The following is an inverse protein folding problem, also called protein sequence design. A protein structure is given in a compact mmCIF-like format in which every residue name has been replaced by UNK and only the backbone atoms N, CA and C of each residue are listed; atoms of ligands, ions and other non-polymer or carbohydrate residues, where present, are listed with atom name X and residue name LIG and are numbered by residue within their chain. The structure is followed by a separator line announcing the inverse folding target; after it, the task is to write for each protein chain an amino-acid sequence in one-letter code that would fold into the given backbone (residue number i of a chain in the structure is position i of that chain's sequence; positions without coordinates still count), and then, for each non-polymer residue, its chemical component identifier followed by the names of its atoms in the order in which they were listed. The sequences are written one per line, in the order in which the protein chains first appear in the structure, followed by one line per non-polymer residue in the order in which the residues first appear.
data_IF_550570100265
#
_entry.id   IF_550570100265
#
_cell.length_a   1.000
_cell.length_b   1.000
_cell.length_c   1.000
_cell.angle_alpha   90.00
_cell.angle_beta   90.00
_cell.angle_gamma   90.00
#
_symmetry.space_group_name_H-M   'P 1'
#
loop_
_entity.id
_entity.type
_entity.pdbx_description
1 polymer ?
#
# COMPACT_ATOMS: atom_id res chain seq x y z
N UNK A 1 5.63 5.61 30.14
CA UNK A 1 5.80 6.44 29.22
C UNK A 1 7.08 6.17 28.18
N UNK A 2 6.85 5.07 27.10
CA UNK A 2 7.83 4.76 26.34
C UNK A 2 7.99 5.56 25.13
N UNK A 3 7.65 6.56 24.89
CA UNK A 3 8.49 6.94 23.77
C UNK A 3 8.54 8.73 24.13
N UNK A 4 9.74 9.47 23.91
CA UNK A 4 9.72 10.77 24.27
C UNK A 4 9.08 11.57 22.56
N UNK A 5 8.31 12.56 22.84
CA UNK A 5 7.75 13.69 21.98
C UNK A 5 9.17 13.62 21.21
N UNK A 6 8.92 13.34 20.10
CA UNK A 6 10.15 13.82 18.82
C UNK A 6 9.48 15.44 18.24
N UNK A 7 10.70 16.13 17.98
CA UNK A 7 10.73 17.51 18.00
C UNK A 7 11.57 18.05 16.61
N UNK A 8 11.20 18.71 15.80
CA UNK A 8 12.20 19.23 14.71
C UNK A 8 11.68 20.64 14.15
N UNK A 9 13.04 21.49 13.56
CA UNK A 9 12.51 23.24 13.19
C UNK A 9 12.12 23.53 12.11
N UNK A 10 12.24 21.98 11.14
CA UNK A 10 11.90 22.02 9.63
C UNK A 10 10.62 21.00 9.14
N UNK A 11 11.22 19.96 9.56
CA UNK A 11 10.30 18.89 9.32
C UNK A 11 9.68 17.63 9.91
N UNK A 12 8.59 17.04 9.83
CA UNK A 12 8.69 15.38 10.83
C UNK A 12 8.03 14.62 9.95
N UNK A 13 7.98 13.42 9.73
CA UNK A 13 7.38 12.28 9.18
C UNK A 13 6.72 11.35 10.42
N UNK A 14 5.58 11.00 10.70
CA UNK A 14 4.80 9.83 11.81
C UNK A 14 4.51 9.55 10.95
N UNK A 15 4.42 8.00 11.09
CA UNK A 15 4.15 6.78 10.36
C UNK A 15 4.06 5.78 11.52
N UNK A 16 3.09 4.51 10.74
CA UNK A 16 3.16 3.41 12.00
C UNK A 16 4.39 2.09 11.77
N UNK A 17 5.14 2.56 11.05
CA UNK A 17 6.64 1.74 10.66
C UNK A 17 7.92 2.67 10.49
N UNK A 18 9.18 2.29 11.46
CA UNK A 18 9.93 3.23 11.28
C UNK A 18 10.97 3.31 10.06
N UNK A 19 10.85 2.56 9.32
CA UNK A 19 11.29 2.28 8.10
C UNK A 19 10.62 3.49 7.24
N UNK A 20 9.22 3.12 7.28
CA UNK A 20 8.44 4.52 6.43
C UNK A 20 8.72 5.92 6.82
N UNK A 21 8.57 5.90 7.93
CA UNK A 21 8.83 7.58 9.05
C UNK A 21 10.82 7.67 7.89
N UNK A 22 11.67 6.80 8.32
CA UNK A 22 12.48 7.40 7.58
C UNK A 22 12.75 8.10 6.30
N UNK A 23 12.19 6.76 5.68
CA UNK A 23 12.03 7.10 3.74
C UNK A 23 11.15 8.92 3.65
N UNK A 24 10.18 8.81 3.96
CA UNK A 24 9.74 10.29 4.25
C UNK A 24 10.40 11.41 4.71
N UNK A 25 11.01 10.91 5.53
CA UNK A 25 12.15 12.16 5.93
C UNK A 25 13.13 12.50 4.91
N UNK A 26 13.28 11.41 4.51
CA UNK A 26 14.75 11.52 3.59
C UNK A 26 14.33 11.95 2.19
N UNK A 27 13.15 12.16 1.65
CA UNK A 27 12.46 12.81 0.58
C UNK A 27 12.78 14.26 1.16
N UNK A 28 12.00 14.65 2.25
CA UNK A 28 11.86 16.01 3.23
C UNK A 28 13.52 16.20 3.41
N UNK A 29 14.22 16.03 3.36
CA UNK A 29 15.79 15.93 3.24
C UNK A 29 16.35 16.21 2.18
N UNK A 30 16.38 15.66 1.18
CA UNK A 30 15.95 15.58 -0.23
C UNK A 30 15.61 16.83 -1.21
N UNK A 31 14.87 17.67 -0.40
CA UNK A 31 14.17 18.60 -1.17
C UNK A 31 11.90 18.68 -1.52
N UNK A 32 12.60 16.81 -1.59
CA UNK A 32 10.83 17.00 -1.72
C UNK A 32 9.96 17.57 -0.97
N UNK A 33 9.05 17.45 -1.14
CA UNK A 33 7.80 18.24 -0.48
C UNK A 33 7.17 17.16 0.57
N UNK A 34 5.74 17.73 1.14
CA UNK A 34 5.25 16.83 1.84
C UNK A 34 4.26 15.97 1.30
N UNK A 35 3.65 16.13 0.34
CA UNK A 35 3.17 15.59 -0.91
C UNK A 35 4.36 13.85 -1.11
N UNK A 36 5.15 14.77 -1.62
CA UNK A 36 6.33 13.61 -2.12
C UNK A 36 7.12 12.70 -1.05
N UNK A 37 6.94 13.48 -0.22
CA UNK A 37 7.07 12.26 1.24
C UNK A 37 6.10 11.78 2.00
N UNK A 38 4.61 12.31 1.76
CA UNK A 38 3.60 10.98 2.14
C UNK A 38 3.42 10.04 1.09
N UNK A 39 3.95 10.03 -0.13
CA UNK A 39 3.84 8.96 -1.20
C UNK A 39 4.55 7.99 -0.83
N UNK A 40 6.19 8.24 -0.70
CA UNK A 40 7.28 7.78 -0.51
C UNK A 40 6.84 6.95 0.84
N UNK A 41 6.49 6.93 1.52
CA UNK A 41 5.91 6.86 3.27
C UNK A 41 5.30 5.70 3.23
N UNK A 42 4.05 6.48 2.45
CA UNK A 42 2.87 5.02 2.06
C UNK A 42 3.25 3.98 1.21
N UNK A 43 4.35 4.05 0.41
CA UNK A 43 4.76 2.87 -0.63
C UNK A 43 5.39 2.25 0.27
N UNK A 44 6.48 2.72 1.39
CA UNK A 44 7.23 1.76 1.97
C UNK A 44 6.42 0.77 3.18
N UNK A 45 4.85 1.65 3.46
CA UNK A 45 4.19 0.48 4.60
C UNK A 45 3.50 -0.45 3.58
N UNK A 46 3.20 -0.09 2.51
CA UNK A 46 2.94 -0.79 1.69
C UNK A 46 3.43 -2.33 1.27
N UNK A 47 4.85 -2.32 2.05
CA UNK A 47 5.51 -2.75 1.87
C UNK A 47 6.12 -4.01 3.22
N UNK A 48 6.03 -2.79 4.77
CA UNK A 48 6.33 -3.39 5.75
C UNK A 48 4.99 -3.37 6.33
N UNK A 49 3.74 -3.13 6.52
CA UNK A 49 2.90 -3.40 7.29
C UNK A 49 1.29 -4.35 6.20
N UNK A 50 1.86 -5.22 5.12
CA UNK A 50 0.98 -5.61 4.66
C UNK A 50 -0.48 -6.00 4.99
N UNK A 51 -0.32 -5.93 6.42
CA UNK A 51 -1.45 -6.45 7.46
C UNK A 51 -2.19 -5.56 7.85
N UNK A 52 -2.12 -4.02 7.18
CA UNK A 52 -2.81 -2.76 7.66
C UNK A 52 -3.69 -2.15 6.65
N UNK A 53 -2.12 -2.19 4.92
CA UNK A 53 -2.04 -1.41 4.02
C UNK A 53 -1.76 -1.72 2.94
N UNK A 54 -2.13 -1.27 1.27
CA UNK A 54 -1.28 -2.28 0.72
C UNK A 54 -2.19 -0.99 -1.11
N UNK A 55 -1.36 -1.50 -2.02
CA UNK A 55 -1.88 -0.98 -3.34
C UNK A 55 -3.23 -1.22 -3.71
N UNK A 56 -3.25 -2.61 -3.48
CA UNK A 56 -4.88 -3.07 -3.67
C UNK A 56 -5.68 -2.45 -2.81
N UNK A 57 -5.73 -1.77 -2.00
CA UNK A 57 -6.42 -0.77 -1.46
C UNK A 57 -6.94 1.11 -1.62
N UNK A 58 -7.17 1.69 -0.79
CA UNK A 58 -7.51 2.77 -0.40
C UNK A 58 -6.32 3.82 -0.08
N UNK A 59 -6.35 5.51 -0.03
CA UNK A 59 -5.88 6.13 0.28
C UNK A 59 -6.48 7.47 0.34
N UNK A 60 -6.53 8.59 1.35
CA UNK A 60 -6.84 9.70 1.62
C UNK A 60 -5.72 10.76 1.87
N UNK A 61 -6.01 11.80 1.25
CA UNK A 61 -5.28 12.70 1.78
C UNK A 61 -6.02 14.13 2.06
N UNK A 62 -4.95 14.98 3.04
CA UNK A 62 -5.42 16.35 3.01
C UNK A 62 -4.57 16.98 3.48
N UNK A 63 -4.49 18.04 2.64
CA UNK A 63 -2.89 18.51 1.72
C UNK A 63 -3.68 20.24 2.36
N UNK A 64 -2.19 20.62 3.24
CA UNK A 64 -2.42 22.14 3.58
C UNK A 64 -1.84 22.60 2.64
N UNK A 65 -2.39 23.50 1.90
CA UNK A 65 -1.47 24.37 0.81
C UNK A 65 -0.90 25.28 1.19
N UNK A 66 0.29 25.62 1.91
CA UNK A 66 0.62 27.01 2.39
C UNK A 66 0.87 28.17 1.80
N UNK A 67 1.16 28.33 0.58
CA UNK A 67 0.73 29.09 -0.25
C UNK A 67 -0.34 30.18 -0.22
N UNK A 68 -1.37 28.84 -0.07
CA UNK A 68 -2.73 29.39 -0.19
C UNK A 68 -3.84 29.08 0.67
N UNK A 69 -3.39 28.95 1.72
CA UNK A 69 -3.89 28.79 2.92
C UNK A 69 -4.60 27.65 3.00
N UNK A 70 -5.34 27.43 1.96
CA UNK A 70 -6.20 26.12 1.39
C UNK A 70 -6.27 24.96 1.98
N UNK A 71 -7.11 23.98 2.36
CA UNK A 71 -7.18 22.36 2.79
C UNK A 71 -8.07 21.83 1.71
N UNK A 72 -6.80 20.83 0.97
CA UNK A 72 -7.38 19.91 -0.45
C UNK A 72 -7.51 19.00 0.47
N UNK A 73 -8.95 18.09 -0.18
CA UNK A 73 -9.31 16.43 0.50
C UNK A 73 -9.51 16.32 -1.47
N UNK A 74 -8.61 14.87 -0.90
CA UNK A 74 -8.29 13.82 -2.09
C UNK A 74 -8.89 12.69 -1.80
N UNK A 75 -9.72 12.44 -2.25
CA UNK A 75 -10.55 10.80 -2.10
C UNK A 75 -10.46 9.85 -3.13
N UNK A 76 -9.39 8.58 -2.63
CA UNK A 76 -8.82 7.56 -3.19
C UNK A 76 -9.54 6.50 -2.76
N UNK A 77 -10.51 6.81 -2.37
CA UNK A 77 -11.53 5.33 -2.19
C UNK A 77 -11.55 4.68 -3.62
N UNK A 78 -11.93 3.55 -3.76
CA UNK A 78 -12.19 2.71 -4.68
C UNK A 78 -13.86 2.53 -5.08
N UNK A 79 -14.28 1.89 -6.51
CA UNK A 79 -15.83 2.32 -6.49
C UNK A 79 -16.04 0.74 -6.73
N UNK A 80 -17.83 0.46 -6.20
CA UNK A 80 -17.45 -0.79 -6.64
C UNK A 80 -17.75 -1.29 -7.74
N UNK A 81 -17.36 -2.71 -8.12
CA UNK A 81 -17.28 -2.88 -9.68
C UNK A 81 -18.49 -2.81 -10.40
N UNK A 82 -18.27 -2.04 -11.39
CA UNK A 82 -19.49 -2.22 -12.35
C UNK A 82 -20.52 -3.23 -12.21
N UNK A 83 -20.02 -4.41 -12.21
CA UNK A 83 -20.86 -5.61 -12.48
C UNK A 83 -21.41 -6.33 -10.89
N UNK A 84 -20.85 -5.91 -9.78
CA UNK A 84 -21.76 -5.78 -8.78
C UNK A 84 -23.02 -4.91 -8.11
N UNK A 85 -23.73 -6.08 -8.22
CA UNK A 85 -25.40 -6.08 -7.97
C UNK A 85 -25.87 -7.12 -6.49
N UNK A 86 -26.80 -6.04 -5.58
CA UNK A 86 -26.75 -6.44 -4.42
C UNK A 86 -27.52 -8.08 -4.52
N UNK A 87 -29.11 -7.73 -5.89
CA UNK A 87 -29.63 -8.84 -5.86
C UNK A 87 -28.98 -10.40 -6.57
N UNK A 88 -27.85 -10.04 -7.67
CA UNK A 88 -27.33 -11.17 -7.70
C UNK A 88 -26.50 -11.75 -6.68
N UNK A 89 -26.23 -11.00 -5.66
CA UNK A 89 -25.52 -11.49 -4.12
C UNK A 89 -26.78 -12.54 -3.60
N UNK A 90 -27.99 -11.89 -3.48
CA UNK A 90 -29.03 -12.63 -2.68
C UNK A 90 -29.14 -13.54 -3.68
N UNK A 91 -30.01 -13.31 -5.20
CA UNK A 91 -29.79 -14.87 -5.69
C UNK A 91 -28.90 -16.34 -5.22
N UNK A 92 -27.52 -16.11 -5.03
CA UNK A 92 -26.55 -16.44 -4.58
C UNK A 92 -27.06 -17.24 -3.37
N UNK A 93 -27.74 -16.66 -2.77
CA UNK A 93 -28.43 -17.26 -1.30
C UNK A 93 -27.74 -16.62 0.07
N UNK A 94 -26.79 -15.35 -0.54
CA UNK A 94 -26.01 -14.33 0.49
C UNK A 94 -26.70 -13.08 1.15
N UNK A 95 -26.77 -13.40 2.65
CA UNK A 95 -27.69 -12.04 3.28
C UNK A 95 -26.75 -10.60 3.69
N UNK A 96 -25.32 -10.94 3.51
CA UNK A 96 -24.41 -10.37 3.39
C UNK A 96 -23.20 -10.17 2.93
N UNK A 97 -22.11 -9.35 2.31
CA UNK A 97 -20.82 -9.35 1.84
C UNK A 97 -20.03 -10.55 2.20
N UNK A 98 -20.09 -11.77 1.88
CA UNK A 98 -18.67 -12.28 2.70
C UNK A 98 -17.65 -12.07 3.06
N UNK A 99 -16.89 -12.06 4.02
CA UNK A 99 -15.38 -11.80 4.40
C UNK A 99 -14.43 -12.21 3.67
N UNK A 100 -13.84 -11.67 3.02
CA UNK A 100 -12.24 -12.85 2.30
C UNK A 100 -12.96 -13.15 1.06
N UNK A 101 -13.84 -13.00 0.73
CA UNK A 101 -14.80 -13.08 -0.97
C UNK A 101 -14.35 -12.30 -1.57
N UNK A 102 -14.00 -12.51 -3.27
CA UNK A 102 -13.73 -11.69 -3.84
C UNK A 102 -14.84 -10.39 -3.99
N UNK A 103 -16.17 -10.64 -3.41
CA UNK A 103 -17.35 -9.90 -3.85
C UNK A 103 -17.11 -8.87 -2.61
N UNK A 104 -16.07 -8.77 -1.95
CA UNK A 104 -15.42 -7.81 -0.58
C UNK A 104 -14.45 -6.86 -1.44
N UNK A 105 -14.15 -6.82 -2.35
CA UNK A 105 -13.07 -6.08 -3.24
C UNK A 105 -13.45 -5.29 -4.21
N UNK A 106 -13.33 -4.22 -3.84
CA UNK A 106 -13.83 -2.70 -4.87
C UNK A 106 -12.58 -2.73 -5.71
N UNK A 107 -12.68 -1.18 -6.72
CA UNK A 107 -11.55 -1.18 -7.22
C UNK A 107 -10.55 -0.41 -6.72
N UNK A 108 -9.06 -0.76 -6.57
CA UNK A 108 -8.23 -0.30 -5.54
C UNK A 108 -8.04 1.23 -5.74
N UNK A 109 -8.38 2.41 -4.91
CA UNK A 109 -7.84 3.55 -5.37
C UNK A 109 -6.79 4.61 -4.47
N UNK A 110 -5.46 3.53 -4.18
CA UNK A 110 -4.50 4.00 -3.93
C UNK A 110 -3.28 4.22 -4.94
N UNK A 111 -2.90 3.84 -5.74
CA UNK A 111 -2.07 4.22 -7.00
C UNK A 111 -2.74 5.52 -7.63
N UNK A 112 -4.33 5.42 -7.86
CA UNK A 112 -4.92 6.86 -8.83
C UNK A 112 -4.34 7.90 -7.91
N UNK A 113 -5.07 7.70 -6.51
CA UNK A 113 -4.39 8.89 -5.49
C UNK A 113 -3.47 9.21 -5.15
N UNK A 114 -2.40 8.79 -5.67
CA UNK A 114 -0.69 9.00 -5.60
C UNK A 114 -0.27 9.81 -6.84
N UNK A 115 -0.88 8.60 -7.91
CA UNK A 115 -0.23 10.30 -9.06
C UNK A 115 -1.28 11.05 -9.22
N UNK A 116 -2.34 11.51 -8.35
CA UNK A 116 -3.30 12.44 -8.99
C UNK A 116 -2.73 13.66 -7.96
N UNK A 117 -2.46 13.13 -6.59
CA UNK A 117 -1.23 13.94 -5.75
C UNK A 117 -0.06 14.50 -6.13
N UNK A 118 0.55 13.64 -6.82
CA UNK A 118 2.00 13.82 -7.61
C UNK A 118 1.90 14.87 -8.57
N UNK A 119 0.94 14.11 -9.99
CA UNK A 119 0.84 15.51 -10.88
C UNK A 119 0.57 16.87 -10.52
N UNK A 120 0.31 17.39 -9.53
CA UNK A 120 -0.52 18.41 -8.85
C UNK A 120 0.21 19.32 -8.42
N UNK A 121 0.91 18.42 -7.69
CA UNK A 121 1.45 18.94 -5.63
C UNK A 121 2.95 18.35 -5.62
N UNK A 122 3.33 17.00 -6.60
CA UNK A 122 4.68 16.50 -6.17
C UNK A 122 5.80 17.48 -7.13
N UNK A 123 7.11 17.08 -6.63
CA UNK A 123 8.06 17.97 -6.90
C UNK A 123 9.24 17.45 -6.89
N UNK A 124 9.31 15.65 -6.82
CA UNK A 124 10.61 14.56 -7.44
C UNK A 124 9.61 13.45 -8.13
N UNK A 125 10.64 13.38 -9.05
CA UNK A 125 10.35 12.38 -9.91
C UNK A 125 9.86 10.88 -9.49
N UNK A 126 8.68 10.22 -9.58
CA UNK A 126 7.82 8.93 -8.92
C UNK A 126 9.17 7.74 -8.61
N UNK A 127 9.89 7.55 -9.62
CA UNK A 127 10.71 6.55 -9.46
C UNK A 127 11.76 6.61 -7.84
N UNK A 128 12.25 7.86 -8.01
CA UNK A 128 12.85 8.57 -6.37
C UNK A 128 11.68 8.26 -5.02
N UNK A 129 10.41 8.67 -5.84
CA UNK A 129 9.62 7.95 -4.65
C UNK A 129 9.94 6.84 -4.07
N UNK A 130 9.35 6.14 -4.95
CA UNK A 130 8.99 4.68 -4.96
C UNK A 130 10.54 3.44 -4.83
N UNK A 131 11.65 4.17 -4.79
CA UNK A 131 12.87 3.40 -4.84
C UNK A 131 13.56 3.00 -3.05
N UNK A 132 12.65 3.72 -2.56
CA UNK A 132 13.12 2.76 -1.06
C UNK A 132 12.12 1.69 -0.73
N UNK A 133 10.56 1.69 -1.24
CA UNK A 133 9.62 0.94 -1.18
C UNK A 133 10.21 -0.48 -2.40
N UNK A 134 10.95 -0.23 -3.44
CA UNK A 134 11.09 -1.26 -4.20
C UNK A 134 12.31 -2.35 -3.17
N UNK A 135 13.36 -1.49 -2.84
CA UNK A 135 14.57 -1.88 -2.33
C UNK A 135 14.40 -2.74 -0.65
N UNK A 136 13.11 -2.53 0.17
CA UNK A 136 12.52 -3.46 1.10
C UNK A 136 11.84 -4.39 0.84
N UNK A 137 10.99 -4.29 -0.32
CA UNK A 137 10.01 -5.35 -0.98
C UNK A 137 11.03 -6.58 -1.52
N UNK A 138 12.56 -5.85 -1.96
CA UNK A 138 13.50 -7.00 -2.42
C UNK A 138 14.29 -7.97 -0.99
N UNK A 139 13.98 -7.41 0.22
CA UNK A 139 13.86 -7.72 1.81
C UNK A 139 13.87 -6.62 2.61
N UNK A 140 13.21 -6.94 3.50
CA UNK A 140 13.14 -6.11 4.94
C UNK A 140 13.14 -7.40 6.56
N UNK A 141 13.71 -7.09 7.39
CA UNK A 141 13.61 -7.56 8.79
C UNK A 141 12.14 -7.33 8.69
N UNK A 142 11.23 -8.30 9.35
CA UNK A 142 9.58 -9.06 9.82
C UNK A 142 9.92 -7.83 11.33
N UNK A 143 9.09 -6.83 11.56
CA UNK A 143 8.61 -6.62 12.73
C UNK A 143 8.31 -7.42 13.69
N UNK A 144 8.51 -7.36 14.78
CA UNK A 144 7.39 -8.04 16.08
C UNK A 144 5.72 -8.25 15.57
N UNK A 145 5.26 -6.77 15.15
CA UNK A 145 3.85 -6.78 14.83
C UNK A 145 3.50 -7.85 14.13
N UNK A 146 4.48 -7.31 12.57
CA UNK A 146 3.87 -8.26 11.56
C UNK A 146 4.03 -9.62 11.61
N UNK A 147 5.15 -9.90 12.41
CA UNK A 147 5.32 -11.90 12.82
C UNK A 147 4.23 -12.29 13.48
N UNK A 148 3.39 -11.47 14.80
CA UNK A 148 2.39 -11.61 14.95
C UNK A 148 0.88 -11.62 14.39
N UNK A 149 1.02 -10.87 13.61
CA UNK A 149 -0.27 -10.59 12.80
C UNK A 149 -0.26 -11.64 11.58
N UNK A 150 0.96 -12.69 11.26
CA UNK A 150 0.79 -13.21 10.13
C UNK A 150 0.88 -15.04 11.04
N UNK A 151 1.21 -14.78 12.00
CA UNK A 151 1.25 -15.64 12.90
C UNK A 151 -0.12 -16.15 13.29
N UNK A 152 -0.98 -15.40 13.86
CA UNK A 152 -2.46 -15.13 14.03
C UNK A 152 -3.28 -15.50 12.73
N UNK A 153 -2.90 -15.49 11.90
CA UNK A 153 -3.56 -15.29 10.43
C UNK A 153 -3.64 -16.29 9.28
N UNK A 154 -2.21 -17.11 9.86
CA UNK A 154 -1.27 -18.05 9.20
C UNK A 154 -2.23 -19.44 8.14
N UNK A 155 -3.70 -19.51 8.78
CA UNK A 155 -4.39 -20.45 8.55
C UNK A 155 -5.55 -19.77 7.23
N UNK A 156 -5.64 -18.37 7.26
CA UNK A 156 -6.36 -17.66 5.98
C UNK A 156 -5.10 -17.06 5.13
N UNK A 157 -3.90 -17.21 5.53
CA UNK A 157 -2.92 -16.84 4.35
C UNK A 157 -2.21 -17.82 3.68
N UNK A 158 -2.45 -19.36 4.12
CA UNK A 158 -2.32 -20.56 3.68
C UNK A 158 -3.35 -21.29 2.62
N UNK A 159 -4.53 -20.19 2.41
CA UNK A 159 -6.05 -20.52 1.42
C UNK A 159 -5.80 -20.30 0.28
N UNK A 160 -4.66 -19.18 -0.07
CA UNK A 160 -3.73 -18.69 -1.60
C UNK A 160 -2.97 -19.28 -1.53
N UNK A 161 -1.88 -20.32 -2.31
CA UNK A 161 -0.94 -20.47 -2.77
C UNK A 161 0.70 -19.17 -2.78
N UNK A 162 -0.26 -18.56 -3.68
CA UNK A 162 0.35 -17.22 -3.75
C UNK A 162 0.87 -16.67 -3.04
N UNK A 163 -0.50 -16.08 -1.73
CA UNK A 163 -0.05 -15.45 -0.28
C UNK A 163 0.36 -16.26 0.75
N UNK A 164 0.70 -17.44 0.59
CA UNK A 164 1.47 -18.43 1.18
C UNK A 164 2.71 -18.37 0.49
N UNK A 165 3.28 -18.39 -0.19
CA UNK A 165 4.44 -18.19 -0.85
C UNK A 165 5.19 -17.25 -0.35
N UNK A 166 4.70 -16.00 -0.33
CA UNK A 166 5.34 -14.72 0.42
C UNK A 166 5.02 -14.75 1.75
N UNK A 167 4.47 -14.79 2.21
CA UNK A 167 3.86 -14.67 3.67
C UNK A 167 3.95 -15.68 5.04
N UNK A 168 4.44 -17.19 4.39
CA UNK A 168 4.65 -18.55 4.89
C UNK A 168 5.59 -19.12 4.25
N UNK A 169 6.74 -18.25 4.33
CA UNK A 169 8.06 -19.56 3.55
C UNK A 169 8.66 -20.41 4.37
N UNK A 170 8.76 -21.54 3.52
CA UNK A 170 8.82 -22.77 4.22
C UNK A 170 7.78 -23.33 4.86
N UNK A 171 6.61 -23.03 4.54
CA UNK A 171 5.25 -23.34 5.04
C UNK A 171 4.30 -23.31 6.78
N UNK A 172 5.91 -21.84 7.31
CA UNK A 172 5.93 -21.18 8.78
C UNK A 172 5.52 -19.96 8.37
N UNK A 173 4.65 -19.13 9.82
CA UNK A 173 4.99 -17.74 9.68
C UNK A 173 6.63 -17.16 10.22
N UNK A 174 6.97 -16.33 9.53
CA UNK A 174 8.16 -15.93 10.03
C UNK A 174 8.30 -15.69 11.54
N UNK A 175 9.61 -15.63 11.76
CA UNK A 175 10.00 -14.81 13.02
C UNK A 175 10.56 -13.12 13.20
N UNK A 176 10.19 -12.32 14.15
CA UNK A 176 10.21 -11.12 13.81
C UNK A 176 12.13 -11.05 14.01
N UNK A 177 12.37 -9.99 12.67
CA UNK A 177 13.90 -10.33 12.21
C UNK A 177 14.20 -11.32 11.17
N UNK A 178 13.21 -12.08 10.88
CA UNK A 178 14.04 -12.76 9.76
C UNK A 178 13.43 -11.88 8.22
N UNK A 179 13.92 -12.51 7.50
CA UNK A 179 14.09 -11.69 5.79
C UNK A 179 12.96 -11.79 5.37
N UNK A 180 11.62 -11.00 5.05
CA UNK A 180 10.55 -10.53 3.98
C UNK A 180 11.01 -10.79 2.69
N UNK A 181 10.85 -11.54 1.50
CA UNK A 181 10.88 -10.63 0.29
C UNK A 181 9.62 -11.01 -0.09
N UNK A 182 8.94 -9.75 -0.70
CA UNK A 182 8.36 -9.53 -1.71
C UNK A 182 8.58 -9.14 -3.21
N UNK A 183 8.84 -9.93 -3.96
CA UNK A 183 9.82 -10.06 -5.24
C UNK A 183 8.23 -9.23 -6.15
N UNK A 184 7.84 -9.85 -6.61
CA UNK A 184 6.68 -9.56 -7.30
C UNK A 184 5.98 -7.44 -6.72
N UNK A 185 5.98 -7.51 -5.43
CA UNK A 185 5.66 -6.48 -5.05
C UNK A 185 6.41 -5.02 -5.59
N UNK A 186 7.86 -5.64 -5.68
CA UNK A 186 9.44 -4.95 -6.07
C UNK A 186 8.74 -4.64 -7.62
N UNK A 187 8.74 -6.19 -8.41
CA UNK A 187 8.55 -5.80 -9.88
C UNK A 187 7.42 -4.99 -10.36
N UNK A 188 6.59 -4.74 -9.33
CA UNK A 188 5.13 -4.08 -9.48
C UNK A 188 5.16 -2.45 -8.97
N UNK A 189 6.11 -2.21 -8.30
CA UNK A 189 6.93 -0.96 -8.18
C UNK A 189 7.52 -0.36 -9.02
N UNK A 190 8.48 -0.69 -9.36
CA UNK A 190 9.00 -0.52 -10.88
C UNK A 190 8.69 -0.54 -11.84
N UNK A 191 7.20 -0.94 -12.27
CA UNK A 191 6.12 -0.63 -12.94
C UNK A 191 5.58 0.38 -12.82
N UNK A 192 4.70 0.79 -11.97
CA UNK A 192 4.73 1.93 -11.44
C UNK A 192 5.06 3.00 -11.54
N UNK A 193 6.37 2.86 -10.74
CA UNK A 193 7.82 3.95 -11.49
C UNK A 193 7.65 4.86 -12.43
N UNK A 194 7.60 3.73 -13.68
CA UNK A 194 7.78 3.59 -14.92
C UNK A 194 6.72 4.02 -15.74
N UNK A 195 5.44 3.38 -15.50
CA UNK A 195 4.34 3.49 -16.21
C UNK A 195 3.00 4.43 -15.65
N UNK A 196 3.66 4.88 -14.09
CA UNK A 196 2.25 5.45 -13.40
C UNK A 196 1.34 4.41 -12.96
N UNK A 197 0.02 5.07 -12.85
CA UNK A 197 -1.19 4.34 -12.46
C UNK A 197 -1.88 3.72 -13.99
N UNK A 198 -1.66 3.82 -15.12
CA UNK A 198 -1.98 3.06 -16.81
C UNK A 198 -1.82 1.93 -16.01
N UNK A 199 -0.11 1.28 -15.36
CA UNK A 199 0.17 0.11 -15.51
C UNK A 199 -0.76 -0.87 -14.17
N UNK A 200 -1.35 -0.15 -14.00
CA UNK A 200 -2.45 -0.49 -12.47
C UNK A 200 -3.59 -0.97 -12.48
N UNK A 201 -4.02 -0.01 -13.94
CA UNK A 201 -5.62 0.14 -14.02
C UNK A 201 -5.43 -0.68 -15.78
N UNK A 202 -5.01 -0.53 -16.60
CA UNK A 202 -4.78 -0.63 -17.94
C UNK A 202 -3.79 -1.75 -18.78
N UNK A 203 -2.81 -1.84 -17.51
CA UNK A 203 -1.42 -3.67 -17.89
C UNK A 203 -1.49 -4.16 -17.31
N UNK A 204 -0.53 -4.81 -17.47
CA UNK A 204 -0.65 -6.10 -16.77
C UNK A 204 -1.04 -6.97 -15.38
N UNK A 205 -1.01 -5.58 -14.78
CA UNK A 205 -1.32 -5.44 -13.18
C UNK A 205 -3.29 -5.33 -13.17
N UNK A 206 -3.49 -5.03 -14.26
CA UNK A 206 -5.10 -4.79 -13.98
C UNK A 206 -5.56 -6.15 -14.48
N UNK A 207 -4.65 -6.72 -15.84
CA UNK A 207 -4.99 -8.40 -16.05
C UNK A 207 -5.00 -9.17 -15.16
N UNK A 208 -4.11 -8.97 -14.22
CA UNK A 208 -3.54 -10.59 -13.27
C UNK A 208 -4.84 -10.42 -12.15
N UNK A 209 -4.79 -9.11 -11.81
CA UNK A 209 -6.05 -8.67 -10.87
C UNK A 209 -7.42 -9.09 -11.47
N UNK A 210 -8.17 -9.13 -12.14
CA UNK A 210 -9.01 -9.43 -13.08
C UNK A 210 -9.29 -10.70 -13.32
N UNK A 211 -7.89 -11.70 -13.72
CA UNK A 211 -7.85 -12.55 -13.71
C UNK A 211 -8.27 -13.80 -12.28
N UNK A 212 -7.75 -12.75 -11.21
CA UNK A 212 -7.87 -13.81 -10.14
C UNK A 212 -8.98 -13.07 -9.44
N UNK A 213 -9.75 -12.73 -9.70
CA UNK A 213 -11.28 -12.09 -9.10
C UNK A 213 -12.27 -13.01 -10.26
N UNK A 214 -11.91 -13.47 -10.84
CA UNK A 214 -12.52 -14.00 -12.13
C UNK A 214 -12.67 -15.77 -11.90
N UNK A 215 -11.63 -16.19 -11.29
CA UNK A 215 -10.82 -17.59 -10.88
C UNK A 215 -12.06 -18.33 -9.90
#
# INVERSE_FOLDING_TARGET
MHRPVIMGTRAMVAAAHPLASMTGLDILKRGGNAVDAAIATNAVLNVTQPHMCGIGGDVFYLIYLARTGEIVFLNGSGRAPQGAHPESLREKGFNSIPPRSAYAVTVPGCVAAWEDAWEKYGTMPMDELLADAIKYAEGHPVSYQLASYISEHQEVLSRCPETAAIFLPGGRPPHPGDILQQRDLAATFRLLAREGKKAFYQGAIAEAIAQTLQA
#
